data_IF_096489377517
#
_entry.id   IF_096489377517
#
_cell.length_a   1.000
_cell.length_b   1.000
_cell.length_c   1.000
_cell.angle_alpha   90.00
_cell.angle_beta   90.00
_cell.angle_gamma   90.00
#
_symmetry.space_group_name_H-M   'P 1'
#
loop_
_entity.id
_entity.type
_entity.pdbx_description
1 polymer ?
#
# COMPACT_ATOMS: atom_id res chain seq x y z
N UNK A 1 -41.68 64.21 -35.14
CA UNK A 1 -41.36 62.70 -35.29
C UNK A 1 -40.11 63.00 -36.63
N UNK A 2 -38.70 63.05 -35.47
CA UNK A 2 -37.66 63.07 -36.78
C UNK A 2 -37.25 61.42 -37.27
N UNK A 3 -37.28 61.51 -38.57
CA UNK A 3 -36.43 60.00 -38.66
C UNK A 3 -34.74 60.30 -39.35
N UNK A 4 -34.07 60.08 -38.73
CA UNK A 4 -32.66 59.95 -38.94
C UNK A 4 -32.47 58.89 -40.37
N UNK A 5 -31.92 59.83 -41.22
CA UNK A 5 -31.60 58.99 -42.44
C UNK A 5 -30.17 57.74 -42.61
N UNK A 6 -30.23 56.65 -41.99
CA UNK A 6 -28.92 56.12 -42.29
C UNK A 6 -28.26 56.15 -43.19
N UNK A 7 -27.09 56.62 -43.69
CA UNK A 7 -26.22 56.56 -44.87
C UNK A 7 -25.58 55.58 -44.36
N UNK A 8 -25.81 54.26 -44.76
CA UNK A 8 -24.89 53.16 -45.12
C UNK A 8 -23.61 53.37 -45.33
N UNK A 9 -22.15 52.84 -44.12
CA UNK A 9 -21.35 53.07 -44.45
C UNK A 9 -20.54 52.98 -45.83
N UNK A 10 -19.79 53.53 -46.46
CA UNK A 10 -18.65 53.37 -47.77
C UNK A 10 -18.07 51.92 -47.06
N UNK A 11 -17.73 51.24 -48.72
CA UNK A 11 -16.97 49.77 -48.87
C UNK A 11 -16.10 49.89 -48.12
N UNK A 12 -15.20 49.01 -47.22
CA UNK A 12 -14.09 49.23 -46.38
C UNK A 12 -13.78 48.10 -45.26
N UNK A 13 -13.08 47.80 -44.63
CA UNK A 13 -12.65 47.10 -43.52
C UNK A 13 -12.84 47.84 -42.76
N UNK A 14 -13.76 46.82 -42.01
CA UNK A 14 -14.70 47.40 -40.55
C UNK A 14 -14.47 45.56 -39.75
N UNK A 15 -14.60 46.03 -38.40
CA UNK A 15 -14.66 45.43 -36.91
C UNK A 15 -15.37 44.47 -37.40
N UNK A 16 -15.55 42.61 -37.53
CA UNK A 16 -16.75 41.43 -37.81
C UNK A 16 -17.31 41.32 -36.92
N UNK A 17 -18.86 42.25 -37.09
CA UNK A 17 -19.98 41.76 -36.30
C UNK A 17 -20.15 40.72 -35.53
N UNK A 18 -19.65 39.74 -36.36
CA UNK A 18 -20.23 38.04 -36.36
C UNK A 18 -19.32 37.85 -34.86
N UNK A 19 -18.66 38.72 -34.38
CA UNK A 19 -17.44 38.72 -33.32
C UNK A 19 -15.96 37.92 -33.38
N UNK A 20 -15.80 37.75 -33.91
CA UNK A 20 -14.40 37.22 -34.92
C UNK A 20 -13.23 38.01 -34.86
N UNK A 21 -12.36 37.70 -33.82
CA UNK A 21 -11.27 38.73 -33.88
C UNK A 21 -10.19 39.71 -34.71
N UNK A 22 -11.39 39.63 -35.76
CA UNK A 22 -10.49 40.15 -36.93
C UNK A 22 -11.27 41.27 -37.99
N UNK A 23 -11.18 41.50 -39.04
CA UNK A 23 -12.16 42.96 -39.57
C UNK A 23 -12.73 42.04 -41.13
N UNK A 24 -13.58 42.37 -41.11
CA UNK A 24 -14.59 41.33 -42.54
C UNK A 24 -14.75 43.04 -43.34
N UNK A 25 -14.85 42.41 -44.61
CA UNK A 25 -15.08 43.67 -45.57
C UNK A 25 -16.23 43.79 -45.88
N UNK A 26 -16.99 45.32 -45.68
CA UNK A 26 -18.17 45.75 -46.32
C UNK A 26 -17.70 46.20 -47.89
N UNK A 27 -18.64 45.62 -48.25
CA UNK A 27 -19.20 46.09 -50.36
C UNK A 27 -19.67 47.19 -50.11
N UNK A 28 -20.22 48.08 -48.97
CA UNK A 28 -21.49 48.91 -49.57
C UNK A 28 -22.76 49.07 -49.30
N UNK A 29 -23.38 47.57 -49.44
CA UNK A 29 -24.38 46.82 -49.57
C UNK A 29 -24.49 45.23 -48.40
N UNK A 30 -23.65 44.72 -48.45
CA UNK A 30 -23.03 43.37 -47.16
C UNK A 30 -22.10 43.18 -46.97
N UNK A 31 -21.72 42.41 -45.58
CA UNK A 31 -20.43 41.85 -45.19
C UNK A 31 -19.91 40.92 -46.29
N UNK A 32 -18.71 40.88 -47.10
CA UNK A 32 -18.67 40.12 -47.80
C UNK A 32 -17.92 38.78 -46.75
N UNK A 33 -17.55 38.12 -47.66
CA UNK A 33 -17.03 36.55 -46.92
C UNK A 33 -15.27 36.77 -46.31
N UNK A 34 -14.47 38.48 -47.19
CA UNK A 34 -13.05 39.01 -46.57
C UNK A 34 -13.00 39.25 -45.51
N UNK A 35 -11.84 37.89 -44.92
CA UNK A 35 -11.57 38.37 -43.59
C UNK A 35 -10.13 38.10 -43.25
N UNK A 36 -9.97 39.33 -42.55
CA UNK A 36 -8.45 39.60 -42.27
C UNK A 36 -8.34 39.77 -40.48
N UNK A 37 -6.80 38.95 -40.31
CA UNK A 37 -6.55 39.34 -38.74
C UNK A 37 -6.61 40.93 -38.43
N UNK A 38 -7.20 41.46 -37.81
CA UNK A 38 -6.71 42.96 -36.87
C UNK A 38 -5.43 43.02 -37.00
N UNK A 39 -4.45 44.21 -37.07
CA UNK A 39 -3.07 44.09 -37.30
C UNK A 39 -2.89 44.83 -35.65
N UNK A 40 -3.84 45.10 -35.14
CA UNK A 40 -4.05 46.10 -33.77
C UNK A 40 -4.34 45.34 -32.97
N UNK A 41 -4.73 43.93 -32.81
CA UNK A 41 -5.02 42.81 -31.81
C UNK A 41 -3.55 42.18 -31.17
N UNK A 42 -3.32 42.64 -29.90
CA UNK A 42 -2.49 42.53 -28.74
C UNK A 42 -2.28 41.15 -28.86
N UNK A 43 -0.59 40.73 -29.20
CA UNK A 43 -0.24 39.11 -29.21
C UNK A 43 -0.59 38.65 -28.16
N UNK A 44 -0.74 37.32 -27.88
CA UNK A 44 -0.78 36.62 -26.67
C UNK A 44 0.60 36.69 -25.98
N UNK A 45 0.54 36.81 -24.63
CA UNK A 45 1.56 36.97 -23.83
C UNK A 45 2.12 35.69 -23.76
N UNK A 46 1.57 34.31 -23.94
CA UNK A 46 2.12 33.16 -24.34
C UNK A 46 3.01 32.88 -25.65
N UNK A 47 2.18 33.52 -26.54
CA UNK A 47 3.40 33.69 -27.86
C UNK A 47 4.57 34.01 -28.16
N UNK A 48 4.68 35.44 -27.10
CA UNK A 48 5.43 36.61 -26.44
C UNK A 48 6.54 35.34 -26.14
N UNK A 49 6.19 34.56 -25.31
CA UNK A 49 6.97 33.64 -24.03
C UNK A 49 8.10 32.47 -24.99
N UNK A 50 7.03 31.96 -25.87
CA UNK A 50 7.20 30.88 -26.84
C UNK A 50 8.19 31.42 -27.87
N UNK A 51 8.05 32.98 -28.34
CA UNK A 51 8.68 33.21 -29.32
C UNK A 51 10.26 33.57 -28.79
N UNK A 52 9.88 34.13 -27.72
CA UNK A 52 11.16 34.26 -26.88
C UNK A 52 12.61 33.31 -26.68
N UNK A 53 11.96 32.27 -26.00
CA UNK A 53 12.20 30.79 -26.13
C UNK A 53 12.84 30.06 -27.31
N UNK A 54 12.19 30.48 -28.49
CA UNK A 54 12.73 29.84 -29.90
C UNK A 54 13.49 30.24 -29.84
N UNK A 55 13.93 31.74 -30.27
CA UNK A 55 15.01 32.79 -30.41
C UNK A 55 15.96 32.41 -29.80
N UNK A 56 16.09 32.10 -28.68
CA UNK A 56 17.17 31.46 -27.69
C UNK A 56 17.67 30.05 -27.84
N UNK A 57 16.58 29.24 -28.53
CA UNK A 57 17.13 27.61 -28.68
C UNK A 57 17.73 27.59 -30.22
N UNK A 58 17.46 28.58 -31.10
CA UNK A 58 17.71 28.78 -32.35
C UNK A 58 18.95 29.66 -32.50
N UNK A 59 19.81 30.03 -31.03
CA UNK A 59 21.32 30.12 -30.74
C UNK A 59 22.24 29.63 -30.50
N UNK A 60 21.17 28.16 -29.80
CA UNK A 60 22.52 26.82 -29.09
C UNK A 60 23.23 26.27 -30.24
N UNK A 61 24.68 25.95 -29.89
CA UNK A 61 25.02 24.50 -30.90
C UNK A 61 24.13 23.41 -31.48
N UNK A 62 24.27 22.94 -32.44
CA UNK A 62 23.34 22.10 -33.28
C UNK A 62 22.91 20.78 -32.21
N UNK A 63 24.50 20.68 -31.47
CA UNK A 63 24.07 19.14 -30.38
C UNK A 63 23.60 19.16 -29.73
N UNK A 64 23.47 20.42 -28.76
CA UNK A 64 22.94 21.01 -27.44
C UNK A 64 20.84 20.91 -27.67
N UNK A 65 20.83 20.71 -28.85
CA UNK A 65 19.62 20.88 -29.44
C UNK A 65 18.50 19.57 -29.81
N UNK A 66 19.80 18.63 -29.90
CA UNK A 66 19.15 17.35 -29.66
C UNK A 66 19.27 16.63 -28.34
N UNK A 67 20.87 17.14 -27.64
CA UNK A 67 20.87 15.98 -26.53
C UNK A 67 19.25 16.69 -25.49
N UNK A 68 19.21 17.77 -25.01
CA UNK A 68 18.31 18.34 -24.19
C UNK A 68 16.96 17.53 -24.54
N UNK A 69 16.00 17.62 -25.51
CA UNK A 69 14.65 16.64 -25.25
C UNK A 69 14.98 15.44 -25.16
N UNK A 70 16.11 14.54 -26.02
CA UNK A 70 16.38 13.14 -25.87
C UNK A 70 16.34 12.54 -24.32
N UNK A 71 17.66 14.15 -23.56
CA UNK A 71 17.39 13.61 -22.12
C UNK A 71 16.42 13.82 -21.26
N UNK A 72 15.38 14.84 -21.74
CA UNK A 72 14.43 15.18 -20.83
C UNK A 72 13.45 13.98 -21.54
N UNK A 73 12.85 12.99 -22.67
CA UNK A 73 12.36 11.77 -22.77
C UNK A 73 12.62 10.60 -22.15
N UNK A 74 14.62 10.76 -21.71
CA UNK A 74 15.11 9.41 -20.75
C UNK A 74 14.57 9.68 -19.61
N UNK A 75 14.68 10.90 -18.87
CA UNK A 75 14.23 11.20 -17.98
C UNK A 75 13.06 11.08 -17.26
N UNK A 76 12.30 11.76 -18.19
CA UNK A 76 10.30 10.84 -18.25
C UNK A 76 10.17 9.76 -18.52
N UNK A 77 10.77 8.97 -19.29
CA UNK A 77 10.79 7.51 -19.43
C UNK A 77 11.45 6.48 -18.13
N UNK A 78 12.69 7.07 -17.31
CA UNK A 78 13.11 6.66 -16.46
C UNK A 78 12.53 7.12 -15.59
N UNK A 79 11.64 8.23 -14.98
CA UNK A 79 10.54 8.40 -13.69
C UNK A 79 9.69 7.58 -13.60
N UNK A 80 8.85 7.53 -15.50
CA UNK A 80 7.55 6.87 -15.04
C UNK A 80 8.24 5.34 -14.94
N UNK A 81 8.99 4.72 -15.40
CA UNK A 81 9.61 3.36 -15.29
C UNK A 81 9.86 3.02 -13.72
N UNK A 82 10.77 4.01 -13.15
CA UNK A 82 10.69 4.21 -11.75
C UNK A 82 9.46 4.15 -10.80
N UNK A 83 8.65 4.69 -11.24
CA UNK A 83 7.12 5.01 -10.81
C UNK A 83 6.59 3.53 -10.67
N UNK A 84 6.63 2.99 -12.23
CA UNK A 84 5.77 1.81 -11.92
C UNK A 84 6.42 0.53 -11.45
N UNK A 85 7.78 0.82 -11.37
CA UNK A 85 8.71 -0.62 -10.55
C UNK A 85 8.29 -0.54 -9.01
N UNK A 86 7.46 1.08 -8.39
CA UNK A 86 8.05 0.90 -7.06
C UNK A 86 6.81 0.17 -6.66
N UNK A 87 6.91 -0.67 -5.95
CA UNK A 87 5.60 -1.93 -5.03
C UNK A 87 4.80 -0.45 -4.61
N UNK A 88 3.60 -0.36 -4.51
CA UNK A 88 2.62 0.54 -3.48
C UNK A 88 2.85 -0.18 -2.23
N UNK A 89 3.17 0.34 -0.96
CA UNK A 89 3.52 0.67 0.22
C UNK A 89 2.57 -0.46 0.74
N UNK A 90 1.33 -0.54 0.78
CA UNK A 90 -0.07 -1.64 1.63
C UNK A 90 -0.18 -2.68 0.05
N UNK A 91 0.71 -3.68 -0.03
CA UNK A 91 0.43 -4.63 -0.84
C UNK A 91 0.04 -5.72 -0.33
N UNK A 92 -0.60 -5.80 1.14
CA UNK A 92 -0.74 -6.98 2.13
C UNK A 92 -1.95 -7.41 1.88
N UNK A 93 -2.92 -7.08 0.63
CA UNK A 93 -3.78 -7.85 0.32
C UNK A 93 -3.61 -9.04 -0.98
N UNK A 94 -2.21 -9.44 -1.78
CA UNK A 94 -1.90 -10.12 -2.13
C UNK A 94 -1.60 -11.62 -1.09
N UNK A 95 -1.64 -11.37 0.12
CA UNK A 95 -1.18 -12.47 1.18
C UNK A 95 -2.33 -13.75 0.62
N UNK A 96 -2.26 -15.00 1.03
CA UNK A 96 -2.38 -16.02 0.34
C UNK A 96 -4.07 -15.98 1.57
N UNK A 97 -4.92 -16.45 1.17
CA UNK A 97 -6.06 -16.11 2.08
C UNK A 97 -6.30 -17.70 3.33
N UNK A 98 -5.49 -18.13 2.94
CA UNK A 98 -5.05 -19.46 3.93
C UNK A 98 -3.66 -20.05 3.91
N UNK A 99 -3.05 -20.39 5.30
CA UNK A 99 -1.89 -20.96 5.41
C UNK A 99 -2.01 -22.54 5.69
N UNK A 100 -1.19 -23.27 5.17
CA UNK A 100 -1.60 -24.61 5.32
C UNK A 100 0.03 -25.52 6.52
N UNK A 101 -0.75 -25.81 7.44
CA UNK A 101 0.54 -25.96 8.72
C UNK A 101 1.61 -27.14 8.26
N UNK A 102 2.73 -27.27 9.00
CA UNK A 102 3.66 -28.91 8.38
C UNK A 102 4.17 -29.09 9.74
N UNK A 103 4.08 -29.73 10.37
CA UNK A 103 4.90 -30.51 11.70
C UNK A 103 6.33 -30.42 10.91
N UNK A 104 7.56 -30.14 11.91
CA UNK A 104 8.60 -29.69 12.08
C UNK A 104 9.29 -31.20 12.50
N UNK A 105 10.00 -31.99 12.37
CA UNK A 105 10.87 -33.16 13.19
C UNK A 105 10.66 -32.84 14.47
N UNK A 106 9.97 -33.70 15.62
CA UNK A 106 10.07 -33.86 16.58
C UNK A 106 9.20 -34.74 17.30
N UNK A 107 8.55 -34.51 18.38
CA UNK A 107 7.66 -35.69 19.17
C UNK A 107 5.92 -34.81 19.03
N UNK A 108 5.29 -35.34 18.42
CA UNK A 108 4.29 -35.08 17.40
C UNK A 108 3.12 -34.48 18.88
N UNK A 109 2.89 -33.30 18.76
CA UNK A 109 1.46 -32.75 19.56
C UNK A 109 0.65 -33.87 19.81
N UNK A 110 -0.37 -33.08 20.60
CA UNK A 110 -1.62 -33.43 20.51
C UNK A 110 -2.81 -32.60 19.41
N UNK A 111 -4.13 -33.51 19.52
CA UNK A 111 -4.49 -32.55 18.61
C UNK A 111 -5.17 -31.23 19.21
N UNK A 112 -5.63 -31.06 20.77
CA UNK A 112 -5.86 -30.15 21.17
C UNK A 112 -5.25 -28.94 20.99
N UNK A 113 -3.91 -28.94 20.44
CA UNK A 113 -3.12 -27.89 20.35
C UNK A 113 -2.68 -28.20 18.94
N UNK A 114 -2.92 -28.95 18.10
CA UNK A 114 -2.45 -29.01 16.74
C UNK A 114 -3.38 -28.06 15.70
N UNK A 115 -2.58 -26.95 15.00
CA UNK A 115 -2.78 -25.91 14.48
C UNK A 115 -3.52 -26.64 13.05
N UNK A 116 -5.14 -26.46 12.68
CA UNK A 116 -5.32 -27.02 11.62
C UNK A 116 -5.50 -26.48 10.80
N UNK A 117 -5.55 -24.90 10.47
CA UNK A 117 -5.34 -24.08 9.55
C UNK A 117 -5.66 -22.72 9.94
N UNK A 118 -4.64 -21.71 9.27
CA UNK A 118 -4.46 -19.88 9.52
C UNK A 118 -5.32 -19.37 8.49
N UNK A 119 -6.26 -18.43 8.94
CA UNK A 119 -7.06 -18.03 7.72
C UNK A 119 -6.68 -16.45 7.91
N UNK A 120 -5.75 -15.76 6.87
CA UNK A 120 -5.31 -14.63 6.54
C UNK A 120 -6.35 -13.48 6.13
N UNK A 121 -6.22 -12.14 6.47
CA UNK A 121 -7.30 -11.48 5.92
C UNK A 121 -7.04 -9.56 6.34
N UNK A 122 -7.24 -8.99 5.19
CA UNK A 122 -6.81 -7.64 5.41
C UNK A 122 -8.27 -6.78 5.62
N UNK A 123 -8.57 -6.93 6.91
CA UNK A 123 -10.21 -5.96 6.94
C UNK A 123 -9.93 -4.40 6.89
N UNK A 124 -8.86 -3.88 7.30
CA UNK A 124 -8.42 -2.48 6.99
C UNK A 124 -6.98 -2.19 6.30
N UNK A 125 -7.07 -0.69 5.68
CA UNK A 125 -5.43 -0.87 5.21
C UNK A 125 -4.10 -0.78 5.62
N UNK A 126 -4.25 -0.82 7.24
CA UNK A 126 -3.17 -1.54 7.76
C UNK A 126 -3.31 -2.31 9.06
N UNK A 127 -4.44 -3.29 8.87
CA UNK A 127 -4.06 -4.30 10.09
C UNK A 127 -4.91 -5.63 9.54
N UNK A 128 -3.49 -6.48 9.91
CA UNK A 128 -3.53 -8.04 9.27
C UNK A 128 -3.87 -8.83 10.37
N UNK A 129 -4.98 -9.35 9.86
CA UNK A 129 -5.84 -10.13 10.61
C UNK A 129 -5.70 -11.84 10.36
N UNK A 130 -5.18 -12.42 11.57
CA UNK A 130 -4.89 -14.11 11.44
C UNK A 130 -5.79 -14.69 12.22
N UNK A 131 -6.74 -15.73 11.93
CA UNK A 131 -7.42 -17.07 12.49
C UNK A 131 -7.45 -17.93 12.28
N UNK A 132 -6.73 -18.20 13.66
CA UNK A 132 -5.59 -19.67 13.79
C UNK A 132 -7.15 -20.80 14.43
N UNK A 133 -7.11 -21.64 13.81
CA UNK A 133 -8.35 -23.10 14.26
C UNK A 133 -6.97 -23.85 14.19
N UNK A 134 -7.53 -24.60 15.37
CA UNK A 134 -7.05 -25.41 16.23
C UNK A 134 -7.59 -27.08 15.95
N UNK A 135 -7.26 -28.54 15.76
CA UNK A 135 -8.21 -29.62 15.16
C UNK A 135 -9.14 -29.46 16.40
N UNK A 136 -8.80 -29.53 17.70
CA UNK A 136 -9.63 -29.42 18.69
C UNK A 136 -9.52 -28.37 19.83
N UNK A 137 -10.45 -28.37 20.72
CA UNK A 137 -10.76 -27.34 21.79
C UNK A 137 -9.00 -27.15 22.38
N UNK A 138 -8.85 -25.80 22.38
CA UNK A 138 -7.67 -25.75 23.21
C UNK A 138 -7.97 -25.86 25.09
N UNK A 139 -6.80 -26.18 25.72
CA UNK A 139 -7.58 -26.37 27.16
C UNK A 139 -7.53 -24.90 27.76
N UNK A 140 -7.94 -25.03 28.89
CA UNK A 140 -7.94 -23.48 30.23
C UNK A 140 -6.72 -22.68 29.92
N UNK A 141 -6.96 -21.78 29.66
CA UNK A 141 -5.34 -20.37 29.80
C UNK A 141 -4.36 -20.93 31.20
N UNK A 142 -3.37 -21.19 30.69
CA UNK A 142 -2.37 -21.19 32.00
C UNK A 142 -2.52 -20.13 32.95
N UNK A 143 -2.16 -20.36 34.19
CA UNK A 143 -2.46 -19.39 35.29
C UNK A 143 -1.10 -19.42 35.84
N UNK A 144 -0.68 -18.30 36.05
CA UNK A 144 0.40 -18.10 36.53
C UNK A 144 1.11 -16.27 36.44
N UNK A 145 2.37 -16.57 36.33
CA UNK A 145 3.20 -15.24 35.51
C UNK A 145 4.54 -15.54 35.22
N UNK A 146 5.23 -14.78 34.15
CA UNK A 146 6.73 -15.13 34.07
C UNK A 146 7.65 -15.16 35.13
N UNK A 147 7.48 -14.30 36.61
CA UNK A 147 7.88 -14.49 37.59
C UNK A 147 8.19 -15.34 38.43
N UNK A 148 6.95 -16.16 38.57
CA UNK A 148 6.51 -17.45 39.29
C UNK A 148 6.56 -18.76 38.53
N UNK A 149 6.26 -18.52 37.40
CA UNK A 149 6.22 -19.80 35.95
C UNK A 149 4.61 -19.95 35.67
N UNK A 150 4.11 -20.51 34.49
CA UNK A 150 3.29 -20.43 34.31
C UNK A 150 2.90 -22.47 34.78
N UNK A 151 1.62 -22.63 35.42
CA UNK A 151 1.07 -23.45 35.42
C UNK A 151 0.02 -23.91 34.48
N UNK A 152 0.46 -25.49 33.05
CA UNK A 152 -0.47 -25.37 31.98
C UNK A 152 0.12 -25.52 30.85
N UNK A 153 -0.14 -24.85 29.78
CA UNK A 153 0.45 -25.16 28.94
C UNK A 153 1.05 -23.82 28.03
N UNK A 154 2.72 -23.34 27.38
CA UNK A 154 2.83 -22.36 27.07
C UNK A 154 2.72 -22.53 25.58
N UNK A 155 1.57 -21.70 25.05
CA UNK A 155 2.09 -21.63 23.45
C UNK A 155 2.47 -20.12 22.73
N UNK A 156 3.33 -20.43 22.24
CA UNK A 156 4.42 -19.50 21.33
C UNK A 156 3.93 -19.09 20.55
N UNK A 157 3.97 -18.07 19.82
CA UNK A 157 3.73 -17.98 18.23
C UNK A 157 4.60 -17.04 17.75
N UNK A 158 5.14 -17.07 16.65
CA UNK A 158 6.12 -16.47 15.85
C UNK A 158 5.70 -16.12 14.45
N UNK A 159 5.21 -14.51 14.05
CA UNK A 159 5.25 -14.39 12.92
C UNK A 159 6.23 -13.47 12.12
N UNK A 160 6.78 -14.01 10.90
CA UNK A 160 7.86 -13.29 10.50
C UNK A 160 7.21 -13.09 8.45
N UNK A 161 7.62 -12.18 8.05
CA UNK A 161 7.56 -11.96 6.68
C UNK A 161 9.28 -12.22 6.27
N UNK A 162 9.16 -12.66 4.91
CA UNK A 162 10.60 -12.90 4.67
C UNK A 162 11.82 -13.66 5.40
N UNK A 163 10.65 -14.53 6.36
CA UNK A 163 11.88 -15.34 7.30
C UNK A 163 12.71 -14.35 8.93
N UNK A 164 12.53 -12.73 8.43
CA UNK A 164 12.64 -11.90 9.53
C UNK A 164 11.04 -12.19 10.55
N UNK A 165 11.41 -12.53 11.82
CA UNK A 165 10.12 -12.12 12.75
C UNK A 165 9.62 -10.53 12.89
N UNK A 166 8.17 -10.79 13.14
CA UNK A 166 8.17 -9.51 13.51
C UNK A 166 7.33 -9.17 14.53
N UNK A 167 6.57 -10.17 15.16
CA UNK A 167 5.84 -9.84 16.09
C UNK A 167 5.96 -11.33 17.15
N UNK A 168 6.16 -11.85 17.94
CA UNK A 168 5.58 -12.89 18.92
C UNK A 168 4.19 -12.49 19.57
N UNK A 169 4.02 -13.87 19.87
CA UNK A 169 2.71 -14.15 20.69
C UNK A 169 2.92 -14.71 21.89
N UNK A 170 2.28 -14.77 23.64
CA UNK A 170 3.04 -15.85 24.47
C UNK A 170 1.75 -15.32 25.30
N UNK A 171 1.48 -16.27 26.20
CA UNK A 171 0.19 -15.88 27.17
C UNK A 171 0.77 -14.58 28.11
N UNK A 172 -0.70 -14.22 28.32
CA UNK A 172 -0.98 -13.13 28.83
C UNK A 172 -0.97 -13.35 30.39
N UNK A 173 -0.28 -13.14 31.28
CA UNK A 173 -0.83 -13.27 32.91
C UNK A 173 -2.39 -13.14 33.24
N UNK A 174 -2.87 -14.16 33.64
CA UNK A 174 -3.99 -14.21 34.52
C UNK A 174 -5.26 -13.74 33.23
N UNK A 175 -5.19 -14.01 31.65
CA UNK A 175 -6.51 -13.84 30.94
C UNK A 175 -6.02 -14.90 30.32
N UNK A 176 -7.52 -15.05 29.38
CA UNK A 176 -7.45 -15.58 27.70
C UNK A 176 -6.95 -15.28 26.66
N UNK A 177 -6.24 -13.65 27.01
CA UNK A 177 -5.68 -12.59 25.66
C UNK A 177 -3.95 -13.50 25.48
N UNK A 178 -3.68 -13.47 24.77
CA UNK A 178 -2.30 -13.32 23.83
C UNK A 178 -1.71 -11.97 24.09
N UNK A 179 -0.35 -12.05 24.88
CA UNK A 179 0.36 -10.82 24.75
C UNK A 179 1.02 -11.10 23.88
N UNK A 180 1.11 -9.60 22.69
CA UNK A 180 1.95 -9.40 21.41
C UNK A 180 3.22 -8.50 21.70
N UNK A 181 4.10 -8.87 21.41
CA UNK A 181 5.90 -8.61 21.28
C UNK A 181 6.08 -8.14 19.96
N UNK A 182 7.28 -7.43 20.07
CA UNK A 182 8.45 -7.22 19.32
C UNK A 182 9.24 -8.27 19.27
N UNK A 183 10.23 -9.03 18.50
CA UNK A 183 10.98 -9.94 18.46
C UNK A 183 12.44 -9.70 19.35
N UNK A 184 13.02 -9.63 20.43
CA UNK A 184 14.69 -9.51 20.84
C UNK A 184 13.89 -8.44 21.89
N UNK A 185 13.23 -7.72 22.42
CA UNK A 185 12.86 -7.20 23.29
C UNK A 185 12.77 -7.84 24.18
N UNK A 186 13.33 -7.26 25.43
CA UNK A 186 13.74 -7.92 26.78
C UNK A 186 12.34 -7.98 27.73
N UNK A 187 12.02 -9.60 28.58
CA UNK A 187 10.68 -9.62 28.99
C UNK A 187 10.90 -8.81 30.50
N UNK A 188 11.47 -7.41 31.17
CA UNK A 188 11.13 -7.32 31.86
C UNK A 188 10.47 -6.18 32.43
N UNK A 189 10.03 -5.03 31.75
CA UNK A 189 9.43 -3.84 31.65
C UNK A 189 8.53 -2.96 31.17
N UNK A 190 8.37 -3.36 30.26
CA UNK A 190 7.14 -3.45 29.50
C UNK A 190 7.18 -4.11 28.01
N UNK A 191 6.48 -5.55 28.74
CA UNK A 191 7.09 -6.60 27.96
C UNK A 191 5.59 -6.96 26.56
N UNK A 192 4.91 -6.55 26.50
CA UNK A 192 3.91 -6.36 26.00
C UNK A 192 2.80 -5.34 25.52
N UNK A 193 2.93 -5.05 23.54
CA UNK A 193 2.33 -4.02 23.16
C UNK A 193 1.02 -4.08 23.94
N UNK A 194 0.60 -2.45 24.61
CA UNK A 194 -0.45 -2.67 24.84
C UNK A 194 -1.60 -2.86 24.16
N UNK A 195 -2.54 -3.64 24.20
CA UNK A 195 -3.90 -3.85 23.21
C UNK A 195 -4.77 -3.01 22.68
N UNK A 196 -4.95 -2.34 21.65
CA UNK A 196 -5.93 -1.59 21.14
C UNK A 196 -7.02 -2.43 19.83
N UNK A 197 -7.90 -1.66 19.29
CA UNK A 197 -9.09 -2.09 18.67
C UNK A 197 -8.10 -2.71 17.56
N UNK A 198 -6.71 -2.50 16.94
CA UNK A 198 -6.32 -3.03 15.73
C UNK A 198 -5.04 -3.72 15.96
N UNK A 199 -4.75 -4.10 17.21
CA UNK A 199 -3.47 -4.55 17.63
C UNK A 199 -3.94 -5.20 19.61
N UNK A 200 -4.12 -6.75 19.22
CA UNK A 200 -5.02 -7.49 20.25
C UNK A 200 -5.05 -8.94 19.61
N UNK A 201 -4.82 -10.34 20.55
CA UNK A 201 -4.76 -11.60 20.08
C UNK A 201 -5.73 -12.20 21.43
N UNK A 202 -6.78 -12.55 21.26
CA UNK A 202 -7.85 -13.29 21.91
C UNK A 202 -8.04 -14.07 21.24
N UNK A 203 -8.89 -15.30 22.33
CA UNK A 203 -9.57 -16.77 21.63
C UNK A 203 -10.93 -16.14 21.45
N UNK A 204 -11.77 -16.08 20.67
CA UNK A 204 -13.07 -16.38 19.95
C UNK A 204 -13.77 -17.08 20.23
N UNK A 205 -13.25 -18.36 19.94
CA UNK A 205 -13.88 -20.03 20.04
C UNK A 205 -13.14 -20.78 20.51
N UNK A 206 -13.67 -21.63 21.18
CA UNK A 206 -13.19 -22.99 21.80
C UNK A 206 -12.00 -23.44 21.22
N UNK A 207 -11.64 -23.28 19.71
CA UNK A 207 -11.23 -23.99 19.10
C UNK A 207 -9.90 -22.82 18.05
N UNK A 208 -10.52 -21.19 18.07
CA UNK A 208 -9.97 -20.33 17.29
C UNK A 208 -9.72 -19.19 18.22
N UNK A 209 -8.42 -19.02 17.72
CA UNK A 209 -7.83 -17.42 18.37
C UNK A 209 -7.70 -16.66 16.92
N UNK A 210 -8.36 -15.26 17.17
CA UNK A 210 -8.01 -14.28 16.06
C UNK A 210 -6.84 -12.96 16.94
N UNK A 211 -6.10 -12.89 16.26
CA UNK A 211 -5.09 -12.01 16.06
C UNK A 211 -5.15 -10.93 15.31
N UNK A 212 -4.89 -9.71 15.77
CA UNK A 212 -5.24 -8.31 14.91
C UNK A 212 -3.75 -7.56 15.24
N UNK A 213 -3.08 -7.39 14.26
CA UNK A 213 -2.02 -6.67 13.93
C UNK A 213 -1.84 -5.48 13.76
N UNK A 214 -1.65 -4.49 13.86
CA UNK A 214 -1.26 -3.13 13.49
C UNK A 214 -0.27 -3.26 12.80
N UNK A 215 -0.09 -3.09 10.81
CA UNK A 215 1.54 -2.52 10.41
C UNK A 215 2.42 -2.07 11.07
N UNK A 216 1.50 -0.73 11.22
CA UNK A 216 2.15 0.24 11.85
C UNK A 216 3.10 0.36 12.85
N UNK A 217 2.57 -0.06 14.02
CA UNK A 217 3.20 -0.32 15.25
C UNK A 217 4.18 -1.48 15.11
N UNK A 218 4.05 -2.26 14.12
CA UNK A 218 5.21 -3.34 14.22
C UNK A 218 6.37 -2.77 13.01
N UNK A 219 6.47 -1.60 12.68
CA UNK A 219 7.63 -1.32 11.65
C UNK A 219 7.34 -1.50 10.50
N UNK A 220 6.59 -2.25 9.84
CA UNK A 220 5.99 -2.73 8.55
C UNK A 220 5.33 -1.77 7.47
N UNK A 221 5.90 -0.82 8.31
CA UNK A 221 4.94 0.47 6.95
C UNK A 221 6.04 0.66 5.57
N UNK A 222 7.24 0.27 5.54
CA UNK A 222 7.90 0.29 4.27
C UNK A 222 8.37 -1.48 3.41
N UNK A 223 8.35 -2.16 4.49
CA UNK A 223 8.98 -3.71 3.77
C UNK A 223 7.89 -4.37 2.88
N UNK A 224 8.95 -4.50 1.63
CA UNK A 224 8.11 -5.34 0.51
C UNK A 224 7.50 -7.00 1.43
N UNK A 225 6.41 -6.74 1.18
CA UNK A 225 5.74 -8.16 1.62
C UNK A 225 5.80 -9.21 0.93
N UNK A 226 6.49 -10.06 0.83
CA UNK A 226 6.64 -11.49 0.05
C UNK A 226 5.61 -12.36 0.49
N UNK A 227 4.94 -12.55 -0.41
CA UNK A 227 3.77 -13.66 -0.11
C UNK A 227 4.05 -14.95 0.92
N UNK A 228 4.87 -15.29 1.32
CA UNK A 228 6.04 -16.07 1.97
C UNK A 228 5.10 -15.38 3.85
N UNK A 229 3.97 -15.30 4.19
CA UNK A 229 3.46 -15.18 5.66
C UNK A 229 4.16 -16.42 6.63
N UNK A 230 4.75 -16.67 7.46
CA UNK A 230 5.16 -17.78 7.99
C UNK A 230 4.82 -17.83 9.68
N UNK A 231 4.36 -18.35 9.85
CA UNK A 231 3.66 -18.62 11.27
C UNK A 231 4.21 -19.83 12.19
N UNK A 232 4.90 -20.15 13.22
CA UNK A 232 5.21 -20.76 13.68
C UNK A 232 5.11 -20.95 15.27
N UNK A 233 4.52 -22.07 15.46
CA UNK A 233 3.84 -22.27 16.68
C UNK A 233 4.38 -23.14 17.87
N UNK A 234 5.23 -23.17 18.74
CA UNK A 234 5.91 -24.05 19.75
C UNK A 234 5.26 -24.34 20.98
N UNK A 235 5.25 -24.87 21.47
CA UNK A 235 5.01 -25.25 22.83
C UNK A 235 5.72 -25.92 23.94
N UNK A 236 5.29 -25.54 25.56
CA UNK A 236 6.42 -25.94 26.48
C UNK A 236 5.24 -26.30 27.29
N UNK A 237 5.22 -27.59 28.28
CA UNK A 237 4.86 -27.72 29.34
C UNK A 237 5.84 -27.94 30.44
N UNK A 238 5.24 -27.35 31.63
CA UNK A 238 5.47 -26.82 32.91
C UNK A 238 6.07 -28.40 33.79
N UNK A 239 5.37 -29.67 33.76
CA UNK A 239 5.53 -30.22 34.11
C UNK A 239 7.02 -30.98 34.55
N UNK A 240 7.61 -31.70 35.55
CA UNK A 240 9.03 -32.02 35.87
C UNK A 240 9.86 -32.36 34.61
N UNK A 241 9.09 -32.89 33.60
CA UNK A 241 9.74 -33.10 32.48
C UNK A 241 9.24 -32.22 31.10
N UNK A 242 9.76 -31.06 30.93
CA UNK A 242 10.09 -30.12 29.89
C UNK A 242 9.31 -30.84 28.62
N UNK A 243 8.63 -31.61 28.11
CA UNK A 243 8.63 -31.58 26.48
C UNK A 243 7.95 -30.75 25.48
N UNK A 244 9.16 -30.62 24.53
CA UNK A 244 9.49 -29.48 23.39
C UNK A 244 8.82 -30.57 22.42
N UNK A 245 7.21 -30.28 22.00
CA UNK A 245 6.92 -30.73 20.84
C UNK A 245 7.30 -29.91 19.23
N UNK A 246 7.24 -30.81 18.33
CA UNK A 246 7.38 -30.59 16.91
C UNK A 246 7.07 -29.34 17.10
N UNK A 247 8.04 -27.92 16.54
CA UNK A 247 7.42 -26.78 15.97
C UNK A 247 6.19 -27.19 14.76
N UNK A 248 4.82 -26.59 14.79
CA UNK A 248 4.31 -26.53 13.36
C UNK A 248 4.24 -24.91 12.76
N UNK A 249 4.36 -24.74 11.21
CA UNK A 249 5.49 -24.07 10.42
C UNK A 249 4.16 -24.11 9.94
N UNK A 250 3.03 -22.68 9.47
CA UNK A 250 1.93 -22.60 8.62
C UNK A 250 2.54 -21.38 7.40
N UNK A 251 2.38 -21.75 6.29
CA UNK A 251 3.08 -21.25 4.47
C UNK A 251 2.26 -21.23 3.81
N UNK A 252 2.02 -20.24 3.37
CA UNK A 252 0.77 -19.90 1.83
C UNK A 252 1.70 -20.92 0.91
N UNK A 253 0.10 -21.92 1.13
CA UNK A 253 0.44 -22.32 -0.70
C UNK A 253 0.60 -21.92 -1.76
N UNK A 254 2.33 -22.20 -1.93
CA UNK A 254 2.64 -21.48 -3.22
C UNK A 254 2.25 -22.51 -4.50
N UNK A 255 1.41 -21.73 -5.32
CA UNK A 255 0.44 -22.36 -6.47
C UNK A 255 2.13 -22.86 -7.10
N UNK A 256 2.26 -24.26 -7.61
CA UNK A 256 3.39 -24.50 -8.56
C UNK A 256 3.33 -24.06 -10.08
N UNK A 257 4.08 -22.63 -9.92
CA UNK A 257 4.10 -21.99 -11.16
C UNK A 257 4.86 -20.99 -11.66
N UNK A 258 4.76 -20.20 -10.04
CA UNK A 258 5.31 -18.77 -10.20
C UNK A 258 7.25 -18.96 -10.23
N UNK A 259 7.36 -19.15 -11.36
CA UNK A 259 9.09 -18.50 -11.93
C UNK A 259 9.56 -17.48 -10.92
N UNK A 260 10.66 -17.01 -10.58
CA UNK A 260 11.56 -15.81 -9.85
C UNK A 260 10.97 -14.73 -11.64
#
# INVERSE_FOLDING_TARGET
>A
MEHDVATSPPAGWYTDPDGSAGQRYWDGDRWTRHRRPNPSAPRSPLALRVDGLRSRWLGMPAGLRLTVPVAAVLTMVGVAVYAWIRPLPDDWSQLPKRLSCQLRPGPTPPATITVASVDVSHPRGAVLRLVVRFAEPLPPSPSGSFASGFAGYLLTYTIANNGKEFAELGPQQDTDELAIRKPGESRGTEPNMRPDRNTNARRTAPDTVEINLETKRLGLDQAPVDPQLTFAAQFRTPSTVTVDFGSQFCQGERLAGQRR
#
